data_IF_034575957192
#
_entry.id   IF_034575957192
#
_cell.length_a   1.000
_cell.length_b   1.000
_cell.length_c   1.000
_cell.angle_alpha   90.00
_cell.angle_beta   90.00
_cell.angle_gamma   90.00
#
_symmetry.space_group_name_H-M   'P 1'
#
loop_
_entity.id
_entity.type
_entity.pdbx_description
1 polymer ?
#
# COMPACT_ATOMS: atom_id res chain seq x y z
N UNK A 1 -8.50 14.33 -4.17
CA UNK A 1 -6.82 15.29 -4.37
C UNK A 1 -6.15 14.93 -3.29
N UNK A 2 -4.98 15.34 -3.30
CA UNK A 2 -3.90 15.39 -2.79
C UNK A 2 -4.00 15.41 -0.89
N UNK A 3 -4.82 16.04 -0.98
CA UNK A 3 -5.47 16.18 0.50
C UNK A 3 -6.33 15.13 1.05
N UNK A 4 -7.15 14.32 0.04
CA UNK A 4 -7.90 13.06 0.22
C UNK A 4 -8.99 13.67 0.53
N UNK A 5 -9.43 14.79 -0.44
CA UNK A 5 -11.04 15.17 -0.90
C UNK A 5 -10.88 14.30 -1.86
N UNK A 6 -12.76 14.32 -2.22
CA UNK A 6 -12.89 13.73 -3.48
C UNK A 6 -12.41 14.65 -5.04
N UNK A 7 -12.50 14.03 -5.90
CA UNK A 7 -12.00 14.96 -7.16
C UNK A 7 -13.45 15.00 -7.87
N UNK A 8 -13.35 15.88 -8.97
CA UNK A 8 -14.30 16.04 -9.90
C UNK A 8 -14.52 14.75 -10.59
N UNK A 9 -14.01 13.66 -10.77
CA UNK A 9 -14.08 12.85 -11.28
C UNK A 9 -15.25 12.02 -10.34
N UNK A 10 -15.05 11.89 -9.41
CA UNK A 10 -15.78 11.16 -8.10
C UNK A 10 -17.64 12.21 -8.58
N UNK A 11 -17.67 12.61 -9.44
CA UNK A 11 -19.16 13.18 -9.78
C UNK A 11 -20.04 13.71 -8.83
N UNK A 12 -19.72 12.93 -7.72
CA UNK A 12 -20.32 12.92 -6.04
C UNK A 12 -19.50 13.35 -4.73
N UNK A 13 -20.40 14.63 -4.27
CA UNK A 13 -19.72 14.97 -3.54
C UNK A 13 -18.10 15.54 -3.14
N UNK A 14 -17.99 16.13 -4.66
CA UNK A 14 -16.88 16.85 -4.94
C UNK A 14 -16.28 17.68 -3.74
N UNK A 15 -14.78 17.39 -3.73
CA UNK A 15 -14.51 18.64 -2.60
C UNK A 15 -14.37 18.39 -1.07
N UNK A 16 -15.12 17.14 -0.86
CA UNK A 16 -15.29 16.65 0.39
C UNK A 16 -14.79 15.42 0.94
N UNK A 17 -14.20 15.45 2.11
CA UNK A 17 -13.64 14.61 2.56
C UNK A 17 -14.03 12.84 2.62
N UNK A 18 -13.24 12.30 1.99
CA UNK A 18 -13.25 10.59 2.25
C UNK A 18 -14.13 10.00 3.28
N UNK A 19 -13.79 10.44 4.49
CA UNK A 19 -14.63 9.82 5.45
C UNK A 19 -15.37 10.18 5.81
N UNK A 20 -15.92 11.55 5.68
CA UNK A 20 -17.31 12.20 5.72
C UNK A 20 -18.16 11.66 4.62
N UNK A 21 -17.41 11.21 3.76
CA UNK A 21 -18.27 10.90 2.50
C UNK A 21 -18.39 9.37 2.77
N UNK A 22 -17.94 8.46 2.94
CA UNK A 22 -17.85 7.32 3.02
C UNK A 22 -19.08 6.75 4.47
N UNK A 23 -19.72 7.86 5.52
CA UNK A 23 -20.69 7.95 6.01
C UNK A 23 -21.83 8.24 5.32
N UNK A 24 -22.23 9.38 4.70
CA UNK A 24 -23.22 10.46 3.66
C UNK A 24 -23.17 9.22 2.86
N UNK A 25 -22.53 8.37 2.18
CA UNK A 25 -23.03 7.59 0.99
C UNK A 25 -23.44 6.50 1.55
N UNK A 26 -22.70 6.08 2.46
CA UNK A 26 -23.97 4.96 3.47
C UNK A 26 -25.02 4.73 3.26
N UNK A 27 -25.72 5.89 4.05
CA UNK A 27 -26.78 6.21 4.45
C UNK A 27 -27.57 6.69 2.76
N UNK A 28 -27.39 7.45 1.73
CA UNK A 28 -27.92 7.24 0.69
C UNK A 28 -28.01 5.97 -0.04
N UNK A 29 -27.07 5.45 0.31
CA UNK A 29 -27.24 3.69 -0.49
C UNK A 29 -28.56 3.12 0.52
N UNK A 30 -28.87 3.38 1.51
CA UNK A 30 -29.68 2.56 2.53
C UNK A 30 -31.01 3.15 2.26
N UNK A 31 -31.09 4.82 2.00
CA UNK A 31 -32.41 5.46 1.32
C UNK A 31 -33.00 4.91 0.05
N UNK A 32 -32.21 4.57 -0.66
CA UNK A 32 -32.06 4.13 -2.11
C UNK A 32 -32.49 2.74 -2.32
N UNK A 33 -32.26 1.77 -1.11
CA UNK A 33 -32.60 0.32 -0.72
C UNK A 33 -31.67 -0.48 -1.53
N UNK A 34 -30.13 0.04 -2.36
CA UNK A 34 -28.82 -0.29 -2.49
C UNK A 34 -28.24 -1.04 -1.55
N UNK A 35 -28.63 -0.93 -0.29
CA UNK A 35 -27.52 -1.19 0.91
C UNK A 35 -27.98 -2.54 1.38
N UNK A 36 -28.01 -3.73 0.96
CA UNK A 36 -27.92 -5.24 1.37
C UNK A 36 -27.42 -5.65 2.62
N UNK A 37 -26.99 -5.15 3.46
CA UNK A 37 -26.17 -5.65 4.70
C UNK A 37 -24.80 -4.72 5.30
N UNK A 38 -24.36 -4.36 6.21
CA UNK A 38 -24.00 -3.80 7.19
C UNK A 38 -23.31 -5.27 8.58
N UNK A 39 -22.10 -5.26 8.28
CA UNK A 39 -21.38 -5.70 9.13
C UNK A 39 -20.15 -4.99 9.58
N UNK A 40 -20.07 -5.36 11.11
CA UNK A 40 -18.46 -5.14 11.36
C UNK A 40 -16.98 -5.32 11.16
N UNK A 41 -16.16 -5.78 10.67
CA UNK A 41 -15.10 -6.32 10.61
C UNK A 41 -13.53 -5.99 10.96
N UNK A 42 -12.79 -7.16 11.23
CA UNK A 42 -12.17 -6.18 11.70
C UNK A 42 -10.61 -6.76 10.23
N UNK A 43 -10.51 -5.41 9.38
CA UNK A 43 -9.53 -5.19 8.72
C UNK A 43 -8.33 -4.66 8.60
N UNK A 44 -7.33 -5.23 7.73
CA UNK A 44 -5.93 -4.78 8.20
C UNK A 44 -5.48 -3.07 7.50
N UNK A 45 -5.83 -2.32 7.85
CA UNK A 45 -5.30 -1.12 7.26
C UNK A 45 -3.52 -0.62 7.52
N UNK A 46 -3.15 -0.06 5.98
CA UNK A 46 -2.14 0.15 6.13
C UNK A 46 -1.72 2.05 6.46
N UNK A 47 -1.14 2.21 7.86
CA UNK A 47 -0.96 3.35 8.07
C UNK A 47 0.60 3.64 7.89
N UNK A 48 0.82 5.09 7.94
CA UNK A 48 2.18 6.19 7.55
C UNK A 48 3.00 5.65 8.94
N UNK A 49 4.09 5.04 8.70
CA UNK A 49 4.82 4.58 9.53
C UNK A 49 5.64 6.23 11.10
N UNK A 50 5.60 7.03 10.04
CA UNK A 50 5.67 8.86 10.89
C UNK A 50 4.54 9.03 10.97
N UNK A 51 3.45 9.70 10.84
CA UNK A 51 2.19 10.29 11.35
C UNK A 51 0.83 9.27 11.89
N UNK A 52 0.99 7.80 11.37
CA UNK A 52 -0.21 7.34 11.89
C UNK A 52 -1.47 7.41 10.68
N UNK A 53 -1.18 8.30 9.91
CA UNK A 53 -2.15 8.40 8.89
C UNK A 53 -2.86 7.08 7.67
N UNK A 54 -4.16 7.09 8.15
CA UNK A 54 -4.49 5.91 6.92
C UNK A 54 -3.76 6.35 5.57
N UNK A 55 -3.21 5.29 5.17
CA UNK A 55 -2.54 4.78 3.47
C UNK A 55 -3.33 4.84 2.56
N UNK A 56 -3.63 5.91 1.29
CA UNK A 56 -4.43 5.60 0.51
C UNK A 56 -3.80 5.14 -0.65
N UNK A 57 -3.90 3.93 -1.48
CA UNK A 57 -3.45 4.36 -2.86
C UNK A 57 -4.16 5.15 -3.90
N UNK A 58 -2.96 5.99 -4.77
CA UNK A 58 -3.67 6.77 -5.67
C UNK A 58 -2.36 5.97 -6.52
N UNK A 59 -2.83 6.49 -8.05
CA UNK A 59 -1.56 6.63 -9.04
C UNK A 59 -1.53 8.17 -9.32
N UNK A 60 0.32 8.25 -8.97
CA UNK A 60 1.13 9.03 -9.48
C UNK A 60 2.55 9.26 -10.29
N UNK A 61 2.68 9.81 -10.99
CA UNK A 61 4.10 9.50 -11.65
C UNK A 61 5.16 9.29 -10.50
N UNK A 62 5.92 8.50 -10.29
CA UNK A 62 7.08 8.31 -9.37
C UNK A 62 8.76 7.65 -10.27
N UNK A 63 9.41 8.14 -9.24
CA UNK A 63 10.86 7.28 -9.88
C UNK A 63 10.66 6.07 -9.27
N UNK A 64 10.94 5.00 -9.69
CA UNK A 64 11.22 3.80 -9.58
C UNK A 64 13.01 3.18 -10.19
N UNK A 65 13.81 2.52 -9.46
CA UNK A 65 14.93 1.84 -9.64
C UNK A 65 14.17 0.38 -9.91
N UNK A 66 14.88 -0.43 -10.70
CA UNK A 66 14.48 -1.60 -11.70
C UNK A 66 15.44 -2.47 -10.69
N UNK A 67 14.44 -2.98 -9.67
CA UNK A 67 15.37 -4.07 -8.69
C UNK A 67 15.61 -5.19 -9.04
N UNK A 68 15.58 -5.84 -9.97
CA UNK A 68 15.60 -7.13 -10.60
C UNK A 68 17.40 -7.09 -11.18
N UNK A 69 18.09 -6.26 -11.50
CA UNK A 69 19.40 -5.58 -11.51
C UNK A 69 20.34 -5.81 -10.46
N UNK A 70 19.34 -4.64 -9.59
CA UNK A 70 20.52 -4.91 -8.02
C UNK A 70 20.16 -6.12 -7.55
N UNK A 71 18.86 -6.70 -7.49
CA UNK A 71 18.85 -7.79 -6.56
C UNK A 71 19.68 -9.26 -6.39
N UNK A 72 20.02 -9.45 -8.04
CA UNK A 72 20.61 -10.29 -8.39
C UNK A 72 21.92 -10.67 -7.65
N UNK A 73 22.88 -9.67 -7.63
CA UNK A 73 24.18 -9.79 -7.56
C UNK A 73 24.38 -9.72 -6.00
N UNK A 74 23.59 -9.18 -5.23
CA UNK A 74 23.14 -8.80 -4.02
C UNK A 74 23.00 -10.31 -3.12
N UNK A 75 21.56 -10.78 -3.82
CA UNK A 75 21.32 -12.28 -3.24
C UNK A 75 22.76 -13.28 -3.83
N UNK A 76 23.15 -13.03 -4.97
CA UNK A 76 24.38 -13.89 -5.30
C UNK A 76 25.36 -14.26 -3.91
N UNK A 77 25.80 -13.19 -3.61
CA UNK A 77 26.76 -13.04 -2.67
C UNK A 77 26.44 -13.23 -1.53
N UNK A 78 24.97 -13.33 -1.09
CA UNK A 78 24.36 -14.34 0.27
C UNK A 78 24.48 -15.63 0.46
N UNK A 79 23.85 -16.04 -1.24
CA UNK A 79 24.02 -17.20 -1.24
C UNK A 79 25.13 -18.29 -1.25
N UNK A 80 26.03 -17.39 -2.26
CA UNK A 80 27.71 -18.45 -1.89
C UNK A 80 28.29 -17.80 -0.99
N UNK A 81 28.27 -17.36 0.23
CA UNK A 81 28.52 -17.15 1.70
C UNK A 81 29.83 -15.95 1.05
N UNK A 82 29.85 -15.29 0.56
CA UNK A 82 30.90 -14.22 0.81
C UNK A 82 30.47 -13.49 1.55
N UNK A 83 28.68 -13.07 1.54
CA UNK A 83 28.43 -12.38 2.79
C UNK A 83 27.64 -13.67 3.59
N UNK A 84 27.88 -13.42 5.19
CA UNK A 84 27.27 -14.01 5.90
C UNK A 84 26.56 -13.75 6.89
N UNK A 85 25.21 -14.25 6.95
CA UNK A 85 23.76 -13.36 8.67
C UNK A 85 24.68 -14.53 9.45
N UNK A 86 24.24 -13.87 10.68
CA UNK A 86 24.03 -14.06 11.97
C UNK A 86 22.87 -13.48 12.52
N UNK A 87 21.97 -14.52 13.00
CA UNK A 87 22.10 -15.79 13.12
C UNK A 87 21.98 -16.51 11.16
N UNK A 88 22.12 -17.96 11.27
CA UNK A 88 22.11 -17.72 9.70
C UNK A 88 20.61 -18.29 9.05
N UNK A 89 20.10 -18.20 9.83
CA UNK A 89 18.43 -18.79 9.50
C UNK A 89 17.48 -17.32 8.63
N UNK A 90 18.61 -16.34 9.05
CA UNK A 90 18.14 -15.12 8.35
C UNK A 90 18.40 -15.27 6.99
N UNK A 91 19.03 -15.97 6.08
CA UNK A 91 19.72 -15.97 4.52
C UNK A 91 18.22 -16.85 3.96
N UNK A 92 17.40 -17.16 4.77
CA UNK A 92 16.32 -17.96 4.00
C UNK A 92 15.56 -16.54 4.41
N UNK A 93 15.20 -15.53 4.96
CA UNK A 93 14.62 -15.01 4.51
C UNK A 93 14.72 -13.74 3.82
N UNK A 94 16.34 -13.52 3.62
CA UNK A 94 16.39 -12.71 2.93
C UNK A 94 16.96 -13.59 1.46
N UNK A 95 16.83 -14.18 1.31
CA UNK A 95 16.54 -14.76 0.12
C UNK A 95 15.42 -14.57 -0.47
N UNK A 96 13.71 -15.17 0.51
CA UNK A 96 12.66 -15.26 0.09
C UNK A 96 12.24 -13.30 -0.22
N UNK A 97 12.38 -12.42 0.36
CA UNK A 97 12.45 -11.24 0.04
C UNK A 97 13.28 -10.46 -0.81
N UNK A 98 14.47 -10.98 -1.81
CA UNK A 98 14.97 -10.60 -2.85
C UNK A 98 14.56 -11.18 -3.91
N UNK A 99 14.27 -12.62 -3.86
CA UNK A 99 13.30 -13.25 -4.95
C UNK A 99 12.44 -12.46 -5.90
N UNK A 100 11.21 -12.41 -4.35
CA UNK A 100 9.61 -11.89 -4.42
C UNK A 100 9.80 -9.72 -4.62
N UNK A 101 11.20 -9.48 -4.72
CA UNK A 101 11.51 -7.69 -4.59
C UNK A 101 10.80 -7.10 -5.59
N UNK A 102 9.74 -5.75 -5.87
CA UNK A 102 9.31 -5.38 -6.58
C UNK A 102 10.38 -4.01 -6.83
N UNK A 103 10.40 -3.60 -8.19
CA UNK A 103 10.70 -2.05 -8.20
C UNK A 103 10.60 -0.97 -7.01
N UNK A 104 11.63 -0.21 -6.78
CA UNK A 104 11.86 0.35 -5.53
C UNK A 104 11.13 1.93 -5.71
N UNK A 105 10.20 2.63 -5.37
CA UNK A 105 9.76 4.17 -5.55
C UNK A 105 10.94 5.22 -4.73
N UNK A 106 11.52 5.40 -5.51
CA UNK A 106 12.97 6.63 -4.61
C UNK A 106 12.43 7.86 -4.52
N UNK A 107 10.95 8.02 -4.59
CA UNK A 107 10.36 9.61 -4.65
C UNK A 107 9.04 9.21 -4.16
#
# INVERSE_FOLDING_TARGET
NDDGTLSEAAQLYVGEDRFTVREKIAEELKEKGFLKKVETITNNVGFSERTDAVIEPKLSLQWFCKMDKLAKPALENVMNDNIKFYPSKFKNSYKHWMENIKDWCIS
#
